data_IF_316022183695
#
_entry.id   IF_316022183695
#
_cell.length_a   1.000
_cell.length_b   1.000
_cell.length_c   1.000
_cell.angle_alpha   90.00
_cell.angle_beta   90.00
_cell.angle_gamma   90.00
#
_symmetry.space_group_name_H-M   'P 1'
#
loop_
_entity.id
_entity.type
_entity.pdbx_description
1 polymer ?
#
# COMPACT_ATOMS: atom_id res chain seq x y z
N UNK A 1 -6.30 20.70 44.47
CA UNK A 1 -5.93 19.98 45.35
C UNK A 1 -6.41 18.30 45.75
N UNK A 2 -5.37 17.51 45.86
CA UNK A 2 -5.25 16.06 45.54
C UNK A 2 -6.61 15.61 46.03
N UNK A 3 -6.82 14.64 45.33
CA UNK A 3 -7.07 12.76 45.81
C UNK A 3 -6.87 12.16 44.17
N UNK A 4 -6.19 11.31 44.31
CA UNK A 4 -6.35 10.24 43.75
C UNK A 4 -6.62 8.99 44.47
N UNK A 5 -8.01 8.17 43.88
CA UNK A 5 -8.15 6.93 44.34
C UNK A 5 -7.10 5.99 43.19
N UNK A 6 -6.37 4.90 44.19
CA UNK A 6 -5.95 3.75 42.97
C UNK A 6 -6.43 2.93 44.97
N UNK A 7 -6.78 1.58 44.04
CA UNK A 7 -7.60 0.54 44.24
C UNK A 7 -6.41 -0.69 43.73
N UNK A 8 -5.82 -1.03 45.07
CA UNK A 8 -4.57 -2.81 44.66
C UNK A 8 -5.51 -3.58 44.90
N UNK A 9 -5.36 -4.86 43.91
CA UNK A 9 -5.87 -5.56 44.12
C UNK A 9 -5.15 -6.62 44.55
N UNK A 10 -5.30 -7.54 45.42
CA UNK A 10 -4.45 -8.48 45.80
C UNK A 10 -4.47 -10.12 44.79
N UNK A 11 -3.08 -10.87 45.25
CA UNK A 11 -3.11 -12.38 45.02
C UNK A 11 -3.63 -13.06 45.99
N UNK A 12 -4.09 -14.40 45.39
CA UNK A 12 -3.04 -15.68 46.20
C UNK A 12 -2.69 -16.45 45.06
N UNK A 13 -0.99 -16.77 45.39
CA UNK A 13 -0.68 -17.90 45.53
C UNK A 13 -1.23 -19.27 45.62
N UNK A 14 -1.32 -20.86 45.10
CA UNK A 14 -1.53 -21.86 45.83
C UNK A 14 0.06 -22.59 45.62
N UNK A 15 0.79 -22.68 46.50
CA UNK A 15 1.87 -23.74 47.01
C UNK A 15 1.64 -25.05 47.37
N UNK A 16 1.72 -25.92 46.50
CA UNK A 16 1.76 -27.31 47.22
C UNK A 16 2.76 -27.73 47.38
N UNK A 17 3.16 -28.24 48.96
CA UNK A 17 4.56 -28.72 48.99
C UNK A 17 4.45 -30.37 48.75
N UNK A 18 5.65 -30.88 48.48
CA UNK A 18 5.56 -32.60 48.30
C UNK A 18 7.20 -32.50 48.91
N UNK A 19 6.71 -33.33 49.85
CA UNK A 19 8.61 -33.83 50.93
C UNK A 19 8.75 -34.76 50.52
N UNK A 20 10.43 -34.76 49.91
CA UNK A 20 11.04 -36.09 49.69
C UNK A 20 12.21 -36.41 50.58
N UNK A 21 12.70 -36.53 51.66
CA UNK A 21 13.76 -36.98 52.09
C UNK A 21 14.37 -37.93 51.37
N UNK A 22 15.66 -38.21 51.13
CA UNK A 22 16.24 -39.41 51.61
C UNK A 22 17.99 -38.94 51.38
N UNK A 23 19.16 -39.26 52.29
CA UNK A 23 20.96 -39.46 52.06
C UNK A 23 21.82 -38.81 51.72
N UNK A 24 22.27 -37.82 53.20
CA UNK A 24 23.63 -37.64 52.88
C UNK A 24 24.31 -38.77 52.52
N UNK A 25 25.38 -38.78 51.31
CA UNK A 25 26.34 -39.41 51.03
C UNK A 25 27.75 -38.56 51.02
N UNK A 26 28.35 -38.52 51.79
CA UNK A 26 29.91 -38.04 51.67
C UNK A 26 30.66 -38.84 50.73
N UNK A 27 30.98 -38.00 49.55
CA UNK A 27 32.09 -38.02 48.70
C UNK A 27 32.68 -36.91 48.48
N UNK A 28 34.33 -36.93 48.44
CA UNK A 28 35.34 -36.52 48.29
C UNK A 28 34.93 -35.71 46.88
N UNK A 29 35.03 -34.14 47.08
CA UNK A 29 35.35 -33.45 46.11
C UNK A 29 36.77 -33.69 45.90
N UNK A 30 36.59 -34.19 44.29
CA UNK A 30 37.58 -34.14 43.46
C UNK A 30 37.74 -32.87 42.82
N UNK A 31 38.23 -31.78 43.00
CA UNK A 31 38.45 -30.56 41.91
C UNK A 31 38.86 -30.79 40.86
N UNK A 32 37.83 -30.92 39.59
CA UNK A 32 37.82 -31.17 37.99
C UNK A 32 37.54 -29.76 37.98
N UNK A 33 38.75 -28.79 36.93
CA UNK A 33 39.43 -28.13 36.19
C UNK A 33 37.88 -27.77 35.48
N UNK A 34 37.27 -27.12 35.73
CA UNK A 34 36.57 -25.92 34.49
C UNK A 34 36.88 -26.03 33.32
N UNK A 35 36.62 -26.87 32.12
CA UNK A 35 36.85 -26.71 30.68
C UNK A 35 35.76 -25.99 30.33
N UNK A 36 35.95 -25.13 29.62
CA UNK A 36 34.83 -24.07 28.81
C UNK A 36 33.99 -25.04 27.80
N UNK A 37 33.02 -24.96 27.99
CA UNK A 37 31.88 -25.29 27.01
C UNK A 37 32.25 -25.18 25.57
N UNK A 38 31.82 -25.33 24.63
CA UNK A 38 32.11 -24.93 23.08
C UNK A 38 31.04 -24.32 22.93
N UNK A 39 31.16 -22.94 22.34
CA UNK A 39 30.28 -21.76 22.26
C UNK A 39 29.31 -22.70 21.55
N UNK A 40 28.09 -22.68 21.45
CA UNK A 40 27.11 -23.52 20.35
C UNK A 40 27.49 -22.48 19.00
N UNK A 41 27.29 -23.23 18.06
CA UNK A 41 27.82 -22.01 16.65
C UNK A 41 26.35 -21.17 16.42
N UNK A 42 25.48 -21.46 17.14
CA UNK A 42 23.77 -20.28 17.39
C UNK A 42 24.23 -19.17 18.45
N UNK A 43 24.98 -19.62 19.22
CA UNK A 43 25.55 -18.65 19.71
C UNK A 43 26.36 -17.77 19.80
N UNK A 44 27.30 -18.10 18.47
CA UNK A 44 28.38 -17.48 18.31
C UNK A 44 27.27 -16.26 17.37
N UNK A 45 26.25 -17.37 16.60
CA UNK A 45 26.26 -16.37 15.35
C UNK A 45 25.40 -14.73 16.13
N UNK A 46 24.65 -15.34 17.04
CA UNK A 46 23.59 -13.96 17.90
C UNK A 46 24.41 -13.42 18.67
N UNK A 47 25.72 -14.00 19.03
CA UNK A 47 26.21 -12.95 20.09
C UNK A 47 28.02 -11.99 19.12
N UNK A 48 28.07 -12.39 17.79
CA UNK A 48 29.48 -12.42 17.11
C UNK A 48 28.83 -11.60 15.90
N UNK A 49 27.78 -12.10 15.32
CA UNK A 49 28.07 -12.12 13.63
C UNK A 49 26.85 -11.21 13.44
N UNK A 50 25.77 -11.34 14.24
CA UNK A 50 24.46 -10.58 14.23
C UNK A 50 24.83 -9.11 14.59
N UNK A 51 25.66 -8.43 16.02
CA UNK A 51 25.45 -7.23 15.74
C UNK A 51 26.70 -6.70 14.76
N UNK A 52 27.19 -7.31 14.44
CA UNK A 52 27.96 -6.87 12.54
C UNK A 52 27.46 -6.79 12.05
N UNK A 53 26.30 -7.52 11.78
CA UNK A 53 25.36 -6.70 10.19
C UNK A 53 24.91 -5.77 10.98
N UNK A 54 24.26 -5.98 11.79
CA UNK A 54 23.35 -4.94 12.23
C UNK A 54 23.37 -3.51 12.25
N UNK A 55 24.95 -3.20 12.54
CA UNK A 55 25.63 -1.92 12.88
C UNK A 55 26.50 -1.79 11.89
N UNK A 56 26.58 -2.57 10.89
CA UNK A 56 27.77 -1.88 9.60
C UNK A 56 27.04 -2.34 8.13
N UNK A 57 25.85 -3.18 7.95
CA UNK A 57 25.17 -3.82 7.19
C UNK A 57 24.18 -3.40 7.11
N UNK A 58 23.28 -3.46 7.74
CA UNK A 58 21.31 -3.48 7.67
C UNK A 58 20.89 -2.03 7.22
N UNK A 59 21.71 -0.57 7.53
CA UNK A 59 21.75 0.22 6.97
C UNK A 59 21.42 0.04 5.32
N UNK A 60 21.94 -0.50 4.94
CA UNK A 60 22.62 -0.51 3.38
C UNK A 60 21.67 -1.63 2.27
N UNK A 61 21.93 -2.68 3.15
CA UNK A 61 21.54 -4.16 2.77
C UNK A 61 20.20 -4.39 3.62
N UNK A 62 19.36 -3.89 4.06
CA UNK A 62 18.37 -4.26 4.87
C UNK A 62 16.90 -4.32 4.51
N UNK A 63 15.57 -4.25 4.96
CA UNK A 63 14.24 -3.93 4.72
C UNK A 63 14.33 -2.48 3.77
N UNK A 64 14.50 -1.53 4.28
CA UNK A 64 14.17 -0.45 3.58
C UNK A 64 15.15 0.26 2.63
N UNK A 65 16.62 -0.40 2.60
CA UNK A 65 17.46 -0.08 1.40
C UNK A 65 18.47 -1.27 1.08
N UNK A 66 18.37 -1.46 -0.21
CA UNK A 66 18.86 -2.80 -0.17
C UNK A 66 19.88 -2.28 -1.42
N UNK A 67 20.64 -1.99 -1.51
CA UNK A 67 22.09 -1.75 -2.35
C UNK A 67 22.22 -2.97 -2.97
N UNK A 68 22.39 -3.12 -4.50
CA UNK A 68 22.39 -4.21 -5.35
C UNK A 68 21.37 -5.17 -5.06
N UNK A 69 20.65 -4.87 -4.58
CA UNK A 69 19.22 -6.01 -4.22
C UNK A 69 20.06 -6.78 -3.35
N UNK A 70 20.96 -6.69 -2.52
CA UNK A 70 21.05 -7.68 -1.51
C UNK A 70 20.64 -6.94 -0.21
N UNK A 71 19.99 -8.90 0.59
CA UNK A 71 19.82 -7.90 1.90
C UNK A 71 20.93 -9.00 2.65
N UNK A 72 20.76 -8.80 4.02
CA UNK A 72 21.84 -9.35 4.78
C UNK A 72 21.12 -9.55 6.29
N UNK A 73 20.03 -9.11 6.24
CA UNK A 73 19.01 -9.26 7.56
C UNK A 73 18.08 -10.51 7.90
N UNK A 74 17.90 -11.14 6.56
CA UNK A 74 17.48 -12.75 6.51
C UNK A 74 18.27 -13.75 5.48
N UNK A 75 18.30 -14.62 6.44
CA UNK A 75 19.54 -15.82 5.78
C UNK A 75 18.69 -16.24 4.63
N UNK A 76 17.90 -16.58 4.33
CA UNK A 76 17.11 -16.43 3.25
C UNK A 76 18.12 -16.12 1.78
N UNK A 77 17.91 -14.68 2.31
CA UNK A 77 18.49 -13.56 1.38
C UNK A 77 19.83 -13.53 1.13
N UNK A 78 20.57 -13.73 2.10
CA UNK A 78 22.08 -13.65 1.71
C UNK A 78 22.49 -14.73 1.20
N UNK A 79 21.69 -16.04 1.27
CA UNK A 79 22.05 -16.97 0.80
C UNK A 79 21.41 -17.26 -0.92
N UNK A 80 20.58 -16.15 -1.34
CA UNK A 80 20.21 -15.53 -2.66
C UNK A 80 21.53 -15.17 -3.24
N UNK A 81 21.63 -13.89 -2.60
CA UNK A 81 22.44 -13.04 -2.77
C UNK A 81 21.99 -11.55 -3.34
N UNK A 82 23.04 -10.68 -3.90
CA UNK A 82 22.63 -9.54 -4.52
C UNK A 82 22.41 -10.06 -6.38
N UNK A 83 22.41 -8.59 -7.10
CA UNK A 83 22.38 -8.68 -8.45
C UNK A 83 23.50 -9.08 -9.13
N UNK A 84 25.14 -8.81 -8.73
CA UNK A 84 26.02 -8.91 -9.18
C UNK A 84 26.98 -10.62 -8.84
N UNK A 85 26.91 -10.96 -7.30
CA UNK A 85 27.92 -11.46 -7.05
C UNK A 85 27.48 -13.20 -6.20
N UNK A 86 25.78 -13.32 -6.88
CA UNK A 86 25.46 -14.52 -6.73
C UNK A 86 25.14 -14.73 -4.85
N UNK A 87 25.55 -15.61 -4.32
CA UNK A 87 25.03 -15.96 -2.47
C UNK A 87 25.84 -15.58 -2.34
N UNK A 88 25.89 -14.43 -1.46
CA UNK A 88 27.05 -13.22 -0.24
C UNK A 88 27.42 -14.32 0.69
N UNK A 89 27.05 -15.53 0.87
CA UNK A 89 27.92 -16.67 1.88
C UNK A 89 27.64 -17.67 0.95
N UNK A 90 28.53 -18.37 0.80
CA UNK A 90 28.72 -19.98 0.54
C UNK A 90 29.66 -20.44 1.53
N UNK A 91 29.01 -21.49 2.53
CA UNK A 91 28.88 -22.38 3.43
C UNK A 91 30.17 -22.85 3.50
N UNK A 92 31.46 -22.79 4.39
CA UNK A 92 32.72 -23.74 4.37
C UNK A 92 34.07 -22.95 3.25
N UNK A 93 33.42 -21.55 2.43
CA UNK A 93 34.48 -21.50 1.55
C UNK A 93 33.90 -20.00 1.36
N UNK A 94 34.73 -19.55 3.00
CA UNK A 94 34.83 -17.95 3.25
C UNK A 94 35.61 -17.13 1.75
N UNK A 95 36.40 -17.60 1.22
CA UNK A 95 37.80 -17.29 -0.12
C UNK A 95 36.34 -17.44 -1.46
N UNK A 96 34.96 -18.01 -1.36
CA UNK A 96 34.28 -17.52 -2.28
C UNK A 96 32.63 -16.96 -2.12
N UNK A 97 32.95 -16.30 -0.76
CA UNK A 97 31.66 -15.52 -0.44
C UNK A 97 32.36 -14.22 -0.50
N UNK A 98 31.25 -13.57 -1.19
CA UNK A 98 31.46 -11.98 -1.43
C UNK A 98 31.61 -10.85 -0.44
N UNK A 99 30.62 -11.36 0.60
CA UNK A 99 30.21 -10.82 1.89
C UNK A 99 31.63 -10.75 2.78
N UNK A 100 32.72 -11.43 2.67
CA UNK A 100 33.97 -11.94 3.00
C UNK A 100 34.79 -10.58 2.28
N UNK A 101 34.80 -11.39 0.92
CA UNK A 101 36.00 -10.85 0.24
C UNK A 101 35.96 -9.00 0.46
N UNK A 102 34.71 -8.48 0.10
CA UNK A 102 34.04 -7.12 -0.20
C UNK A 102 34.86 -6.30 1.38
N UNK A 103 34.64 -7.34 2.72
CA UNK A 103 35.03 -6.62 4.00
C UNK A 103 36.91 -6.63 4.69
N UNK A 104 37.32 -7.42 3.77
CA UNK A 104 38.37 -8.34 3.94
C UNK A 104 39.55 -8.58 2.79
N UNK A 105 39.13 -8.28 1.49
CA UNK A 105 40.07 -8.32 0.67
C UNK A 105 40.28 -6.73 -0.46
N UNK A 106 40.92 -5.81 -0.14
CA UNK A 106 41.71 -5.14 -1.04
C UNK A 106 41.89 -5.13 -2.30
N UNK A 107 41.87 -6.23 -2.72
CA UNK A 107 41.56 -6.88 -4.53
C UNK A 107 40.83 -6.95 -5.01
N UNK A 108 39.47 -7.00 -4.14
CA UNK A 108 38.30 -7.43 -4.62
C UNK A 108 37.43 -6.10 -5.10
N UNK A 109 36.86 -6.31 -6.49
CA UNK A 109 36.29 -5.37 -7.25
C UNK A 109 35.35 -3.98 -6.48
N UNK A 110 35.01 -4.65 -4.98
CA UNK A 110 34.53 -3.34 -4.21
C UNK A 110 35.22 -3.76 -2.67
N UNK A 111 34.95 -2.43 -2.38
CA UNK A 111 35.26 -2.58 -0.47
C UNK A 111 34.03 -1.76 0.41
N UNK A 112 33.70 -2.74 0.93
CA UNK A 112 32.69 -2.92 2.31
C UNK A 112 33.24 -2.24 3.80
N UNK A 113 32.34 -1.22 4.41
CA UNK A 113 31.49 -0.39 3.97
C UNK A 113 32.10 0.69 3.08
N UNK A 114 31.15 1.36 2.20
CA UNK A 114 31.74 2.15 0.77
C UNK A 114 31.69 3.96 2.18
N UNK A 115 31.14 3.82 3.28
CA UNK A 115 30.84 5.24 3.82
C UNK A 115 31.41 4.23 5.41
N UNK A 116 31.75 5.12 6.03
CA UNK A 116 31.95 4.67 8.00
C UNK A 116 33.44 4.25 7.52
N UNK A 117 33.18 3.74 9.19
CA UNK A 117 34.75 3.00 9.20
C UNK A 117 34.55 1.26 8.96
N UNK A 118 36.06 1.12 8.30
CA UNK A 118 35.93 -0.45 8.12
C UNK A 118 36.34 -1.35 9.35
N UNK A 119 35.30 -2.42 8.94
CA UNK A 119 35.32 -3.30 9.99
C UNK A 119 36.69 -3.80 10.73
N UNK A 120 36.56 -3.76 12.63
CA UNK A 120 38.06 -4.39 12.35
C UNK A 120 38.44 -5.42 12.28
N UNK A 121 39.84 -5.97 12.89
CA UNK A 121 40.31 -6.81 12.13
C UNK A 121 40.10 -8.69 12.69
N UNK A 122 38.71 -7.87 14.45
CA UNK A 122 38.44 -8.99 15.06
C UNK A 122 36.90 -9.36 14.25
N UNK A 123 36.20 -8.51 14.18
CA UNK A 123 34.88 -8.63 13.42
C UNK A 123 35.21 -9.44 11.65
N UNK A 124 36.32 -9.14 11.19
CA UNK A 124 36.46 -9.64 9.75
C UNK A 124 36.96 -11.50 9.91
N UNK A 125 37.88 -11.00 11.25
CA UNK A 125 38.18 -13.02 11.57
C UNK A 125 37.02 -13.67 12.36
N UNK A 126 36.13 -13.16 12.84
CA UNK A 126 34.19 -13.63 13.14
C UNK A 126 33.30 -14.02 11.89
N UNK A 127 33.83 -12.89 11.14
CA UNK A 127 33.33 -13.31 9.88
C UNK A 127 33.55 -14.69 8.92
N UNK A 128 35.09 -14.27 9.09
CA UNK A 128 35.56 -15.75 8.68
C UNK A 128 35.53 -16.88 8.92
N UNK A 129 35.77 -16.87 10.48
CA UNK A 129 35.04 -18.22 11.50
C UNK A 129 34.19 -18.44 11.35
N UNK A 130 32.92 -17.90 11.11
CA UNK A 130 31.70 -18.04 10.68
C UNK A 130 31.12 -18.66 9.68
N UNK A 131 31.36 -18.35 8.54
CA UNK A 131 31.35 -19.03 7.55
C UNK A 131 32.30 -20.07 7.36
N UNK A 132 33.32 -20.37 7.66
CA UNK A 132 34.35 -21.73 7.52
C UNK A 132 33.54 -22.55 8.45
N UNK A 133 33.17 -22.59 9.48
CA UNK A 133 32.07 -23.27 10.10
C UNK A 133 30.42 -23.49 9.79
N UNK A 134 30.57 -23.46 8.11
CA UNK A 134 29.22 -23.92 7.94
C UNK A 134 28.22 -22.81 7.50
N UNK A 135 28.73 -21.19 8.33
CA UNK A 135 27.93 -20.09 8.20
C UNK A 135 26.49 -20.70 8.71
N UNK A 136 26.16 -21.20 10.01
CA UNK A 136 25.40 -21.84 10.77
C UNK A 136 24.63 -20.26 11.53
N UNK A 137 23.52 -20.89 10.60
CA UNK A 137 22.43 -19.14 11.31
C UNK A 137 21.26 -19.61 11.47
N UNK A 138 21.02 -19.48 13.20
CA UNK A 138 19.43 -20.17 13.91
C UNK A 138 18.26 -19.65 13.02
N UNK A 139 17.21 -20.64 13.40
CA UNK A 139 16.21 -20.69 13.15
C UNK A 139 15.82 -19.03 14.13
N UNK A 140 14.64 -18.12 13.23
CA UNK A 140 14.17 -17.17 14.46
C UNK A 140 15.43 -16.28 14.06
N UNK A 141 16.37 -16.48 13.68
CA UNK A 141 17.86 -15.06 14.08
C UNK A 141 17.64 -14.30 13.10
N UNK A 142 16.96 -14.31 12.20
CA UNK A 142 16.50 -12.94 11.05
C UNK A 142 15.74 -11.60 11.71
N UNK A 143 16.78 -10.66 11.31
CA UNK A 143 16.51 -9.20 11.54
C UNK A 143 15.38 -8.71 11.22
N UNK A 144 14.67 -9.47 9.41
CA UNK A 144 13.68 -8.99 8.79
C UNK A 144 12.71 -10.28 8.36
N UNK A 145 11.76 -9.76 8.34
CA UNK A 145 10.86 -10.68 7.32
C UNK A 145 10.62 -10.77 5.70
N UNK A 146 11.27 -11.85 5.03
CA UNK A 146 10.77 -11.65 3.65
C UNK A 146 9.61 -11.74 3.80
N UNK A 147 8.34 -10.91 2.84
CA UNK A 147 7.24 -10.22 2.57
C UNK A 147 7.19 -10.98 1.09
N UNK A 148 5.91 -12.06 0.48
CA UNK A 148 5.92 -12.42 -0.66
C UNK A 148 5.02 -11.70 -1.12
N UNK A 149 5.41 -10.65 -2.19
CA UNK A 149 5.40 -9.55 -2.70
C UNK A 149 3.48 -9.85 -3.50
N UNK A 150 3.50 -10.99 -3.75
CA UNK A 150 2.39 -11.46 -4.38
C UNK A 150 0.78 -11.83 -3.44
N UNK A 151 1.21 -12.14 -2.38
CA UNK A 151 0.29 -12.13 -1.12
C UNK A 151 -0.77 -10.86 -0.64
N UNK A 152 -0.07 -9.70 -1.32
CA UNK A 152 -0.79 -8.39 -0.69
C UNK A 152 -2.44 -8.53 -1.50
N UNK A 153 -3.47 -8.24 -0.98
CA UNK A 153 -4.61 -8.33 -0.93
C UNK A 153 -4.89 -8.56 -2.22
N UNK A 154 -4.59 -7.44 -3.12
CA UNK A 154 -5.20 -6.86 -4.18
C UNK A 154 -4.70 -8.16 -5.49
N UNK A 155 -3.72 -8.54 -5.22
CA UNK A 155 -3.31 -9.58 -6.01
C UNK A 155 -4.07 -10.67 -5.85
N UNK A 156 -5.19 -10.87 -4.91
CA UNK A 156 -6.06 -12.15 -4.56
C UNK A 156 -7.54 -11.90 -5.74
N UNK A 157 -7.67 -12.64 -6.27
CA UNK A 157 -9.05 -13.35 -6.39
C UNK A 157 -9.98 -12.81 -5.45
N UNK A 158 -11.33 -11.84 -6.15
CA UNK A 158 -12.00 -10.95 -5.16
C UNK A 158 -12.91 -12.47 -4.61
N UNK A 159 -13.12 -12.92 -3.40
CA UNK A 159 -13.68 -13.71 -2.59
C UNK A 159 -15.17 -13.12 -1.75
N UNK A 160 -15.83 -14.21 -2.01
CA UNK A 160 -17.48 -13.73 -1.57
C UNK A 160 -17.05 -13.97 0.04
N UNK A 161 -17.20 -12.55 0.92
CA UNK A 161 -17.04 -13.23 2.59
C UNK A 161 -18.46 -12.95 2.94
N UNK A 162 -18.71 -13.40 4.27
CA UNK A 162 -19.60 -13.44 4.95
C UNK A 162 -19.83 -12.18 5.60
N UNK A 163 -21.10 -11.40 5.72
CA UNK A 163 -21.32 -10.34 5.93
C UNK A 163 -22.00 -10.49 7.55
N UNK A 164 -21.01 -9.38 8.75
CA UNK A 164 -21.17 -9.70 10.09
C UNK A 164 -22.29 -9.25 10.75
N UNK A 165 -22.96 -10.08 11.48
CA UNK A 165 -24.23 -9.93 11.95
C UNK A 165 -24.61 -8.60 12.38
N UNK A 166 -25.41 -7.67 12.89
CA UNK A 166 -25.43 -6.14 13.22
C UNK A 166 -26.49 -6.21 14.56
N UNK A 167 -26.56 -7.19 14.74
CA UNK A 167 -27.68 -7.53 15.78
C UNK A 167 -28.71 -6.68 16.14
N UNK A 168 -29.05 -6.19 16.94
CA UNK A 168 -30.42 -5.42 17.24
C UNK A 168 -30.46 -3.65 16.50
N UNK A 169 -29.09 -3.39 16.00
CA UNK A 169 -29.39 -2.41 15.44
C UNK A 169 -29.59 -2.01 13.99
N UNK A 170 -30.13 -0.96 14.03
CA UNK A 170 -30.86 -0.33 13.01
C UNK A 170 -30.46 0.25 12.13
N UNK A 171 -28.95 0.59 12.32
CA UNK A 171 -27.93 1.32 11.55
C UNK A 171 -27.90 1.37 10.21
N UNK A 172 -26.99 0.23 10.06
CA UNK A 172 -26.59 -0.66 9.22
C UNK A 172 -27.72 -0.46 8.07
N UNK A 173 -27.98 0.12 6.40
CA UNK A 173 -28.61 0.42 5.19
C UNK A 173 -28.31 -0.67 4.35
N UNK A 174 -27.15 -1.19 4.43
CA UNK A 174 -26.26 -1.65 3.77
C UNK A 174 -25.42 -2.87 4.02
N UNK A 175 -25.07 -4.16 3.20
CA UNK A 175 -23.56 -4.84 3.96
C UNK A 175 -22.30 -4.30 4.09
N UNK A 176 -22.21 -3.08 3.27
CA UNK A 176 -20.99 -2.37 3.97
C UNK A 176 -20.79 -1.95 5.71
N UNK A 177 -22.09 -1.05 5.41
CA UNK A 177 -22.34 -0.42 7.02
C UNK A 177 -22.26 -1.76 7.94
N UNK A 178 -22.62 -2.96 7.69
CA UNK A 178 -22.32 -4.24 8.76
C UNK A 178 -20.93 -3.95 8.82
N UNK A 179 -20.14 -4.25 8.21
CA UNK A 179 -18.27 -4.21 8.42
C UNK A 179 -18.20 -2.86 8.70
N UNK A 180 -18.50 -1.75 8.90
CA UNK A 180 -18.29 -0.77 9.28
C UNK A 180 -18.55 -0.90 11.00
N UNK A 181 -19.87 -1.07 11.36
CA UNK A 181 -20.42 -1.18 12.86
C UNK A 181 -19.55 -2.43 13.76
N UNK A 182 -19.33 -3.39 12.73
CA UNK A 182 -18.40 -4.54 13.87
C UNK A 182 -16.99 -4.29 14.03
N UNK A 183 -16.48 -3.08 12.92
CA UNK A 183 -15.13 -2.66 13.46
C UNK A 183 -15.34 -1.58 14.55
N UNK A 184 -16.62 -0.33 14.31
CA UNK A 184 -16.66 0.54 15.19
C UNK A 184 -16.89 0.12 16.70
N UNK A 185 -17.77 -1.02 16.87
CA UNK A 185 -18.18 -2.06 18.27
C UNK A 185 -16.96 -2.65 18.69
N UNK A 186 -15.90 -3.49 18.04
CA UNK A 186 -14.84 -3.65 18.19
C UNK A 186 -14.01 -2.32 19.02
N UNK A 187 -13.68 -1.43 18.41
CA UNK A 187 -13.33 -0.07 18.85
C UNK A 187 -13.84 0.77 19.97
N UNK A 188 -14.93 0.61 20.15
CA UNK A 188 -16.05 0.77 21.18
C UNK A 188 -16.50 2.12 20.52
N UNK A 189 -16.64 2.41 19.77
CA UNK A 189 -16.85 3.64 18.88
C UNK A 189 -18.61 3.70 18.62
N UNK A 190 -18.90 4.64 18.68
CA UNK A 190 -20.51 4.66 18.31
C UNK A 190 -20.64 5.70 16.55
N UNK A 191 -21.51 5.03 15.59
CA UNK A 191 -21.82 5.84 14.23
C UNK A 191 -22.07 7.74 14.45
N UNK A 192 -21.72 8.36 14.06
CA UNK A 192 -22.20 9.91 13.58
C UNK A 192 -23.49 9.47 13.39
N UNK A 193 -23.85 10.50 14.15
CA UNK A 193 -25.42 10.91 13.77
C UNK A 193 -25.53 11.86 12.38
N UNK A 194 -26.69 11.54 11.87
CA UNK A 194 -27.33 11.63 10.18
C UNK A 194 -27.08 13.46 10.02
N UNK A 195 -26.81 13.60 8.79
CA UNK A 195 -26.78 15.02 8.64
C UNK A 195 -27.92 15.88 8.54
N UNK A 196 -28.06 16.76 8.69
CA UNK A 196 -29.35 17.76 8.91
C UNK A 196 -29.60 17.63 6.96
N UNK A 197 -30.51 18.01 6.31
CA UNK A 197 -31.06 17.85 5.32
C UNK A 197 -30.28 19.36 4.56
N UNK A 198 -30.29 20.25 4.76
CA UNK A 198 -29.41 21.28 3.97
C UNK A 198 -27.59 21.13 4.40
N UNK A 199 -26.93 20.57 5.10
CA UNK A 199 -25.84 19.79 5.00
C UNK A 199 -25.74 18.84 4.30
N UNK A 200 -26.81 17.89 4.25
CA UNK A 200 -26.49 17.02 3.25
C UNK A 200 -26.82 17.24 1.64
N UNK A 201 -27.91 17.79 1.56
CA UNK A 201 -28.14 18.11 -0.05
C UNK A 201 -26.69 19.13 -0.59
N UNK A 202 -26.30 19.66 0.69
CA UNK A 202 -25.40 20.60 -0.01
C UNK A 202 -23.87 19.68 0.17
N UNK A 203 -23.62 19.10 0.67
CA UNK A 203 -22.66 17.84 0.27
C UNK A 203 -22.87 16.75 -0.90
N UNK A 204 -23.72 16.58 -1.41
CA UNK A 204 -24.37 15.53 -2.12
C UNK A 204 -24.25 16.59 -3.71
N UNK A 205 -24.72 18.05 -3.80
CA UNK A 205 -24.59 19.10 -5.11
C UNK A 205 -23.12 18.96 -5.23
N UNK A 206 -22.27 19.75 -4.18
CA UNK A 206 -20.55 19.59 -4.07
C UNK A 206 -20.12 18.59 -4.96
N UNK A 207 -20.56 17.64 -4.56
CA UNK A 207 -19.67 15.96 -4.78
C UNK A 207 -19.84 15.75 -5.81
N UNK A 208 -21.41 15.78 -6.51
CA UNK A 208 -21.67 14.96 -7.44
C UNK A 208 -21.28 16.08 -8.88
N UNK A 209 -21.42 17.38 -8.17
CA UNK A 209 -21.74 18.35 -9.61
C UNK A 209 -20.42 19.31 -9.64
N UNK A 210 -19.80 19.36 -8.43
CA UNK A 210 -19.29 20.69 -7.92
C UNK A 210 -19.89 22.63 -8.03
N UNK A 211 -20.64 22.09 -7.75
CA UNK A 211 -21.57 23.41 -7.67
C UNK A 211 -22.41 23.28 -6.35
N UNK A 212 -23.02 24.70 -5.52
CA UNK A 212 -23.58 24.52 -4.69
C UNK A 212 -25.49 24.06 -5.04
N UNK A 213 -26.21 23.74 -4.02
CA UNK A 213 -27.94 23.82 -4.19
C UNK A 213 -28.56 25.46 -4.27
N UNK A 214 -29.19 25.59 -5.52
CA UNK A 214 -30.08 27.03 -5.77
C UNK A 214 -30.85 26.89 -4.32
N UNK A 215 -31.55 28.26 -3.85
CA UNK A 215 -32.56 28.56 -3.30
C UNK A 215 -33.42 27.66 -3.28
N UNK A 216 -34.23 27.33 -4.57
CA UNK A 216 -35.43 26.72 -4.93
C UNK A 216 -35.24 25.26 -5.06
N UNK A 217 -34.32 24.53 -5.06
CA UNK A 217 -34.28 23.56 -4.47
C UNK A 217 -33.77 22.77 -3.26
N UNK A 218 -32.79 23.88 -2.85
CA UNK A 218 -33.18 23.79 -0.71
C UNK A 218 -34.74 23.87 -0.51
N UNK A 219 -35.60 24.79 -0.82
CA UNK A 219 -36.77 24.79 -0.53
C UNK A 219 -37.75 23.46 -1.28
N UNK A 220 -37.67 23.18 -2.01
CA UNK A 220 -38.10 22.25 -2.62
C UNK A 220 -38.01 20.34 -1.46
N UNK A 221 -36.37 20.56 -1.37
CA UNK A 221 -35.97 19.31 -0.94
C UNK A 221 -36.50 19.09 0.84
N UNK A 222 -36.63 20.55 1.25
CA UNK A 222 -36.80 20.27 2.83
C UNK A 222 -38.76 20.80 2.55
N UNK A 223 -39.21 20.82 1.49
CA UNK A 223 -40.57 19.91 1.46
C UNK A 223 -40.75 18.69 1.24
N UNK A 224 -40.24 18.47 0.43
CA UNK A 224 -40.27 16.62 0.12
C UNK A 224 -39.76 15.83 1.10
N UNK A 225 -38.91 15.84 2.06
CA UNK A 225 -38.60 15.39 3.60
C UNK A 225 -39.73 15.41 4.69
N UNK A 226 -40.22 17.23 4.26
CA UNK A 226 -40.88 17.10 5.41
C UNK A 226 -42.52 16.74 5.29
N UNK A 227 -42.80 16.33 3.83
CA UNK A 227 -43.89 15.82 3.20
C UNK A 227 -43.79 13.73 3.62
N UNK A 228 -42.56 13.04 3.63
CA UNK A 228 -41.95 11.28 3.58
C UNK A 228 -42.34 11.54 5.02
N UNK A 229 -41.72 12.58 5.87
CA UNK A 229 -41.79 11.91 7.61
C UNK A 229 -43.05 12.17 8.08
N UNK A 230 -43.98 12.66 7.73
CA UNK A 230 -45.59 13.04 7.69
C UNK A 230 -45.66 13.65 8.44
N UNK A 231 -45.29 14.91 8.80
CA UNK A 231 -45.62 16.32 9.04
C UNK A 231 -45.95 16.34 10.50
N UNK A 232 -44.94 17.11 11.11
CA UNK A 232 -44.61 18.09 12.14
C UNK A 232 -44.66 17.24 13.68
N UNK A 233 -45.51 16.08 13.62
CA UNK A 233 -45.90 15.98 15.22
C UNK A 233 -45.61 15.22 16.32
N UNK A 234 -43.52 14.53 15.57
CA UNK A 234 -42.58 14.22 16.30
C UNK A 234 -41.59 14.62 16.17
N UNK A 235 -40.98 15.89 15.25
CA UNK A 235 -39.89 15.79 14.80
C UNK A 235 -38.70 17.06 16.16
N UNK A 236 -37.70 16.55 16.30
CA UNK A 236 -36.82 16.71 17.30
C UNK A 236 -36.22 18.36 16.81
N UNK A 237 -36.92 19.48 17.43
CA UNK A 237 -36.65 20.62 17.20
C UNK A 237 -35.08 20.90 18.49
N UNK A 238 -34.67 21.85 17.71
CA UNK A 238 -33.23 22.46 18.13
C UNK A 238 -33.49 23.14 19.09
N UNK A 239 -32.38 23.77 19.71
CA UNK A 239 -32.89 24.83 21.07
C UNK A 239 -33.40 25.81 20.38
N UNK A 240 -33.48 26.65 19.23
CA UNK A 240 -34.40 27.30 18.59
C UNK A 240 -35.70 26.89 18.38
N UNK A 241 -35.76 25.92 18.96
CA UNK A 241 -37.87 25.21 18.29
C UNK A 241 -37.58 25.18 16.73
N UNK A 242 -37.10 24.77 16.16
CA UNK A 242 -36.67 25.13 14.53
C UNK A 242 -36.47 23.54 14.05
N UNK A 243 -37.62 22.71 13.71
CA UNK A 243 -37.89 21.54 13.36
C UNK A 243 -36.53 20.96 12.29
N UNK A 244 -35.51 20.27 12.94
CA UNK A 244 -34.69 19.78 12.46
C UNK A 244 -34.63 18.85 11.64
N UNK A 245 -35.51 18.95 10.25
CA UNK A 245 -35.54 18.06 8.82
C UNK A 245 -34.13 17.21 9.05
N UNK A 246 -34.28 15.70 9.92
CA UNK A 246 -33.66 14.80 9.59
C UNK A 246 -33.64 13.94 8.01
N UNK A 247 -32.46 14.10 7.18
CA UNK A 247 -32.46 13.76 6.16
C UNK A 247 -31.80 11.74 6.27
N UNK A 248 -32.01 11.62 7.58
CA UNK A 248 -32.46 9.86 7.35
C UNK A 248 -34.06 9.40 7.31
N UNK A 249 -34.28 10.14 7.37
CA UNK A 249 -36.01 9.69 7.72
C UNK A 249 -36.95 10.27 6.45
N UNK A 250 -36.17 10.58 5.21
CA UNK A 250 -36.17 11.01 3.96
C UNK A 250 -35.57 10.47 2.83
N UNK A 251 -35.67 8.54 3.21
CA UNK A 251 -34.89 8.06 1.84
C UNK A 251 -35.36 8.04 0.63
N UNK A 252 -36.55 8.79 0.01
CA UNK A 252 -37.46 8.80 -1.16
C UNK A 252 -36.78 10.17 -1.80
N UNK A 253 -37.00 11.38 -0.41
CA UNK A 253 -36.25 12.44 -0.93
C UNK A 253 -35.06 12.57 -1.07
N UNK A 254 -34.01 12.00 -0.37
CA UNK A 254 -32.47 11.47 -1.08
C UNK A 254 -32.50 11.05 -2.34
N UNK A 255 -33.18 9.53 -2.84
CA UNK A 255 -33.08 9.24 -3.97
C UNK A 255 -33.08 10.16 -5.19
N UNK A 256 -34.30 10.70 -4.74
CA UNK A 256 -34.60 11.63 -6.29
C UNK A 256 -33.79 12.99 -6.50
N UNK A 257 -32.95 13.09 -5.38
CA UNK A 257 -31.80 14.35 -5.52
C UNK A 257 -30.83 13.46 -5.97
N UNK A 258 -30.57 12.46 -5.40
CA UNK A 258 -28.75 11.54 -6.12
C UNK A 258 -29.25 11.78 -7.95
N UNK A 259 -30.74 10.87 -8.02
CA UNK A 259 -31.21 10.62 -9.30
C UNK A 259 -30.51 11.92 -10.59
N UNK A 260 -31.55 12.88 -10.01
CA UNK A 260 -31.52 14.47 -10.44
C UNK A 260 -29.54 14.55 -10.70
N UNK A 261 -29.18 14.68 -9.71
CA UNK A 261 -27.56 14.83 -9.84
C UNK A 261 -27.10 14.27 -10.59
N UNK A 262 -27.26 12.55 -10.74
CA UNK A 262 -26.25 11.88 -11.91
C UNK A 262 -26.77 12.26 -13.32
N UNK A 263 -28.67 12.40 -13.78
CA UNK A 263 -28.75 12.76 -14.77
C UNK A 263 -28.26 14.23 -15.08
N UNK A 264 -27.89 15.29 -14.46
CA UNK A 264 -26.86 16.54 -14.74
C UNK A 264 -25.75 16.35 -15.86
N UNK A 265 -25.38 16.89 -16.51
CA UNK A 265 -24.32 16.72 -17.59
C UNK A 265 -22.96 17.44 -16.70
N UNK A 266 -23.05 17.87 -15.64
CA UNK A 266 -22.55 18.71 -14.30
C UNK A 266 -21.80 17.69 -14.06
N UNK A 267 -22.30 16.18 -13.75
CA UNK A 267 -22.10 14.98 -13.24
C UNK A 267 -20.45 14.45 -14.00
N UNK A 268 -21.04 14.31 -15.34
CA UNK A 268 -19.77 14.14 -16.24
C UNK A 268 -18.61 15.00 -16.44
N UNK A 269 -18.72 16.39 -15.91
CA UNK A 269 -18.15 17.63 -16.48
C UNK A 269 -17.24 17.18 -14.80
N UNK A 270 -17.65 17.67 -13.62
CA UNK A 270 -16.80 17.17 -12.47
C UNK A 270 -16.29 15.77 -12.34
N UNK A 271 -16.80 14.70 -12.48
CA UNK A 271 -15.71 13.10 -12.25
C UNK A 271 -14.82 13.03 -13.57
N UNK A 272 -15.37 13.59 -14.90
CA UNK A 272 -14.14 13.53 -15.90
C UNK A 272 -12.67 14.44 -15.18
N UNK A 273 -12.89 15.74 -14.51
CA UNK A 273 -12.29 16.44 -14.05
C UNK A 273 -10.90 15.44 -13.45
N UNK A 274 -11.50 14.73 -12.39
CA UNK A 274 -10.31 14.09 -11.86
C UNK A 274 -9.65 12.77 -12.83
N UNK A 275 -10.53 12.32 -13.58
CA UNK A 275 -9.81 11.67 -14.26
C UNK A 275 -8.69 11.75 -14.92
N UNK A 276 -9.06 13.12 -15.77
CA UNK A 276 -8.29 14.06 -16.57
C UNK A 276 -7.04 14.01 -15.64
N UNK A 277 -7.37 14.80 -15.08
CA UNK A 277 -6.05 14.51 -13.78
C UNK A 277 -5.12 13.51 -13.69
N UNK A 278 -5.52 12.15 -13.43
CA UNK A 278 -4.66 10.82 -13.30
C UNK A 278 -4.01 10.28 -14.40
N UNK A 279 -4.58 10.63 -15.82
CA UNK A 279 -4.13 10.13 -17.47
C UNK A 279 -3.46 11.70 -17.71
N UNK A 280 -3.02 12.59 -17.03
CA UNK A 280 -2.23 13.73 -17.11
C UNK A 280 -2.81 14.50 -18.56
N UNK A 281 -4.03 14.56 -18.63
CA UNK A 281 -4.51 15.50 -19.75
C UNK A 281 -4.06 16.94 -19.76
N UNK A 282 -3.33 17.26 -20.94
CA UNK A 282 -3.17 18.67 -20.96
C UNK A 282 -3.44 19.14 -22.39
N UNK A 283 -3.99 20.31 -22.89
CA UNK A 283 -4.08 20.80 -24.00
C UNK A 283 -2.86 21.40 -24.87
N UNK A 284 -1.69 21.06 -24.15
CA UNK A 284 -0.38 20.96 -24.47
C UNK A 284 0.58 19.86 -24.44
N UNK A 285 1.90 19.82 -25.06
CA UNK A 285 2.67 18.41 -24.69
C UNK A 285 3.74 18.37 -23.57
N UNK A 286 3.30 19.76 -22.43
CA UNK A 286 4.02 20.20 -21.34
C UNK A 286 5.83 19.32 -21.48
N UNK A 287 5.96 19.32 -20.39
CA UNK A 287 7.80 19.03 -20.13
C UNK A 287 8.81 19.66 -20.78
N UNK A 288 9.63 19.40 -21.86
CA UNK A 288 10.50 20.09 -22.74
C UNK A 288 10.17 20.66 -23.44
N UNK A 289 8.87 20.29 -24.11
CA UNK A 289 8.12 20.58 -25.61
C UNK A 289 6.79 21.03 -25.41
N UNK A 290 6.58 22.23 -24.96
CA UNK A 290 5.41 22.90 -24.50
C UNK A 290 4.76 23.42 -25.86
N UNK A 291 4.32 22.70 -26.27
CA UNK A 291 3.37 23.18 -27.62
C UNK A 291 1.57 22.59 -27.49
N UNK A 292 0.92 23.70 -28.26
CA UNK A 292 -0.65 23.22 -28.46
C UNK A 292 -0.81 21.63 -28.53
N UNK A 293 -1.44 21.10 -28.01
CA UNK A 293 -2.76 19.92 -28.96
C UNK A 293 -3.94 20.25 -29.47
N UNK A 294 -3.89 20.61 -30.94
CA UNK A 294 -5.11 21.00 -31.10
C UNK A 294 -6.35 20.00 -31.14
N UNK A 295 -6.36 18.99 -31.18
CA UNK A 295 -6.77 17.41 -31.29
C UNK A 295 -6.73 16.70 -29.95
N UNK A 296 -6.41 17.70 -28.62
CA UNK A 296 -6.77 16.96 -27.40
C UNK A 296 -8.43 16.65 -26.59
N UNK A 297 -8.54 17.90 -27.44
CA UNK A 297 -9.80 17.91 -26.50
C UNK A 297 -11.14 17.07 -27.03
N UNK A 298 -10.89 16.18 -28.28
CA UNK A 298 -11.99 15.33 -28.48
C UNK A 298 -11.73 13.85 -26.86
N UNK A 299 -10.63 13.67 -26.69
CA UNK A 299 -10.64 12.76 -25.41
C UNK A 299 -11.08 13.44 -24.25
N UNK A 300 -11.11 14.43 -24.11
CA UNK A 300 -11.75 14.64 -22.53
C UNK A 300 -12.96 15.06 -22.85
N UNK A 301 -13.93 15.56 -24.64
CA UNK A 301 -15.21 15.23 -24.15
C UNK A 301 -15.84 13.64 -24.32
N UNK A 302 -15.17 13.16 -24.83
CA UNK A 302 -15.24 11.24 -24.77
C UNK A 302 -15.05 10.96 -23.06
N UNK A 303 -14.35 11.33 -22.66
CA UNK A 303 -14.15 11.16 -20.85
C UNK A 303 -15.54 11.40 -20.28
N UNK A 304 -15.76 13.17 -20.31
CA UNK A 304 -16.94 13.59 -19.63
C UNK A 304 -18.57 12.96 -20.22
N UNK A 305 -17.89 12.15 -21.74
CA UNK A 305 -19.81 11.70 -21.91
C UNK A 305 -19.48 10.52 -21.37
N UNK A 306 -18.44 9.42 -21.61
CA UNK A 306 -18.23 8.53 -20.55
C UNK A 306 -19.30 8.16 -19.22
N UNK A 307 -18.61 9.24 -18.42
CA UNK A 307 -19.04 9.58 -16.93
C UNK A 307 -20.74 9.66 -17.13
N UNK A 308 -21.21 10.87 -18.03
CA UNK A 308 -22.63 10.93 -18.28
C UNK A 308 -23.34 9.52 -18.62
N UNK A 309 -23.12 9.14 -19.31
CA UNK A 309 -23.26 7.56 -19.80
C UNK A 309 -23.39 5.96 -19.12
N UNK A 310 -22.42 6.57 -17.93
CA UNK A 310 -22.34 5.21 -16.72
C UNK A 310 -22.07 4.10 -17.56
N UNK A 311 -20.67 4.69 -18.47
CA UNK A 311 -20.01 3.76 -19.35
C UNK A 311 -19.68 2.36 -18.15
N UNK A 312 -19.69 1.29 -18.60
CA UNK A 312 -19.33 0.00 -17.98
C UNK A 312 -17.77 0.20 -17.70
N UNK A 313 -16.74 0.22 -16.15
CA UNK A 313 -15.45 0.53 -16.32
C UNK A 313 -14.44 -0.58 -17.11
N UNK A 314 -14.77 -1.83 -17.07
CA UNK A 314 -14.37 -2.94 -18.24
C UNK A 314 -14.41 -2.42 -19.72
N UNK A 315 -15.41 -2.02 -20.20
CA UNK A 315 -15.48 -0.89 -21.66
C UNK A 315 -14.58 0.18 -21.67
N UNK A 316 -15.22 1.13 -20.92
CA UNK A 316 -14.40 2.72 -20.58
C UNK A 316 -12.50 2.20 -20.69
N UNK A 317 -12.13 0.81 -19.62
CA UNK A 317 -10.44 0.93 -19.87
C UNK A 317 -9.89 -0.08 -21.00
N UNK A 318 -11.18 -0.67 -21.65
CA UNK A 318 -10.44 -1.01 -23.05
C UNK A 318 -10.66 -0.18 -24.32
N UNK A 319 -11.49 0.66 -24.23
CA UNK A 319 -11.41 2.03 -24.82
C UNK A 319 -10.39 2.83 -25.45
N UNK A 320 -9.99 2.93 -23.79
CA UNK A 320 -8.29 3.77 -23.61
C UNK A 320 -7.43 2.84 -24.09
N UNK A 321 -7.33 1.46 -23.97
CA UNK A 321 -5.95 0.97 -24.01
C UNK A 321 -5.67 0.48 -25.14
N UNK A 322 -7.35 0.26 -26.17
CA UNK A 322 -6.82 -0.69 -27.41
C UNK A 322 -8.28 -0.12 -28.33
N UNK A 323 -8.91 0.64 -27.93
CA UNK A 323 -10.24 1.45 -28.95
C UNK A 323 -9.88 1.17 -30.70
N UNK A 324 -8.69 1.41 -30.80
CA UNK A 324 -8.47 1.90 -32.15
C UNK A 324 -8.20 -0.02 -32.52
N UNK A 325 -8.30 -0.57 -31.91
CA UNK A 325 -7.54 -2.04 -31.83
C UNK A 325 -9.16 -3.08 -32.06
N UNK A 326 -9.98 -2.39 -31.86
CA UNK A 326 -11.93 -3.33 -31.64
C UNK A 326 -12.23 -3.37 -33.02
N UNK A 327 -12.42 -4.48 -33.60
CA UNK A 327 -13.37 -4.46 -34.49
C UNK A 327 -14.62 -3.72 -34.99
N UNK A 328 -14.41 -3.77 -36.10
CA UNK A 328 -15.52 -2.39 -36.42
C UNK A 328 -15.66 -0.78 -35.60
N UNK A 329 -14.54 -0.40 -35.22
CA UNK A 329 -14.03 0.76 -33.45
C UNK A 329 -14.66 2.33 -34.24
N UNK A 330 -15.71 2.28 -33.15
CA UNK A 330 -16.29 3.53 -33.38
C UNK A 330 -15.40 4.81 -33.48
N UNK A 331 -15.96 5.90 -34.16
CA UNK A 331 -15.50 6.64 -33.81
C UNK A 331 -14.86 7.98 -32.17
N UNK A 332 -15.52 7.16 -31.42
CA UNK A 332 -15.52 7.32 -30.20
C UNK A 332 -14.33 6.44 -29.34
N UNK A 333 -14.41 5.42 -29.90
CA UNK A 333 -13.70 3.88 -29.47
C UNK A 333 -12.02 4.83 -29.75
N UNK A 334 -12.26 5.07 -30.94
CA UNK A 334 -10.95 5.61 -31.69
C UNK A 334 -10.33 6.69 -30.94
N UNK A 335 -11.59 7.60 -30.68
CA UNK A 335 -11.00 8.84 -29.43
C UNK A 335 -10.40 8.46 -28.41
N UNK A 336 -10.88 7.51 -28.02
CA UNK A 336 -10.51 6.79 -26.60
C UNK A 336 -9.07 6.55 -26.21
N UNK A 337 -8.62 5.88 -27.16
CA UNK A 337 -7.09 5.85 -27.25
C UNK A 337 -6.57 6.88 -27.63
N UNK A 338 -6.43 8.20 -27.49
CA UNK A 338 -6.36 9.48 -26.96
C UNK A 338 -5.93 9.30 -25.38
N UNK A 339 -6.36 8.48 -24.50
CA UNK A 339 -5.39 7.94 -23.37
C UNK A 339 -3.25 8.02 -23.73
N UNK A 340 -3.06 6.69 -24.80
CA UNK A 340 -2.19 6.47 -24.92
C UNK A 340 -0.72 7.45 -25.19
N UNK A 341 -2.13 8.70 -26.63
CA UNK A 341 -1.45 10.02 -27.11
C UNK A 341 -0.90 10.90 -25.42
N UNK A 342 -1.50 10.64 -24.51
CA UNK A 342 -1.28 11.86 -22.98
C UNK A 342 0.26 11.86 -22.64
N UNK A 343 0.19 10.32 -23.53
CA UNK A 343 2.00 10.03 -22.88
C UNK A 343 2.93 12.00 -23.05
N UNK A 344 3.73 12.11 -22.21
CA UNK A 344 4.85 13.22 -22.59
C UNK A 344 5.99 12.82 -23.86
N UNK A 345 5.78 14.17 -24.07
CA UNK A 345 6.75 14.06 -25.38
C UNK A 345 8.12 14.56 -25.05
N UNK A 346 8.94 13.56 -25.47
CA UNK A 346 10.56 13.99 -25.08
C UNK A 346 11.60 14.45 -26.21
N UNK A 347 12.70 15.17 -26.28
CA UNK A 347 13.08 16.02 -27.30
C UNK A 347 12.73 16.49 -28.64
N UNK A 348 13.39 16.93 -29.07
CA UNK A 348 13.39 18.25 -29.88
C UNK A 348 13.58 17.97 -31.23
N UNK A 349 14.07 17.02 -31.77
CA UNK A 349 14.67 16.80 -32.87
C UNK A 349 14.02 15.41 -33.57
N UNK A 350 13.41 15.38 -34.26
CA UNK A 350 12.76 14.42 -35.35
C UNK A 350 13.38 12.94 -35.74
N UNK A 351 14.75 13.29 -36.13
CA UNK A 351 15.49 12.45 -36.61
C UNK A 351 16.12 11.64 -35.29
N UNK A 352 15.67 12.21 -34.56
CA UNK A 352 16.44 11.47 -32.91
C UNK A 352 15.60 11.35 -32.04
N UNK A 353 14.24 11.22 -31.87
CA UNK A 353 13.04 10.93 -30.89
C UNK A 353 13.60 10.10 -30.00
N UNK A 354 13.76 10.15 -28.91
CA UNK A 354 13.81 9.33 -27.58
C UNK A 354 12.54 8.32 -27.43
N UNK A 355 11.61 7.76 -28.14
CA UNK A 355 10.52 6.63 -28.78
C UNK A 355 10.31 6.30 -27.19
N UNK A 356 11.44 5.79 -26.39
CA UNK A 356 11.75 4.74 -25.51
C UNK A 356 11.30 5.99 -24.08
N UNK A 357 11.20 6.73 -23.60
CA UNK A 357 10.90 7.62 -23.11
C UNK A 357 9.65 7.88 -22.86
N UNK A 358 8.31 8.05 -24.10
CA UNK A 358 7.77 8.66 -24.39
C UNK A 358 6.58 6.74 -24.02
N UNK A 359 7.19 5.84 -24.13
CA UNK A 359 6.87 4.71 -24.23
C UNK A 359 7.12 4.26 -22.81
N UNK A 360 7.75 4.54 -21.68
CA UNK A 360 8.07 4.23 -20.35
C UNK A 360 7.45 5.37 -19.79
N UNK A 361 7.45 6.61 -19.69
CA UNK A 361 5.92 7.58 -19.40
C UNK A 361 4.72 7.05 -19.78
N UNK A 362 3.91 6.29 -20.39
CA UNK A 362 3.02 5.76 -20.82
C UNK A 362 2.60 4.63 -19.85
N UNK A 363 3.81 3.45 -19.79
CA UNK A 363 3.58 2.27 -18.97
C UNK A 363 3.26 3.24 -17.58
N UNK A 364 4.47 3.99 -17.11
CA UNK A 364 4.07 4.73 -15.80
C UNK A 364 3.11 4.94 -15.52
N UNK A 365 2.37 6.13 -16.62
CA UNK A 365 1.28 6.22 -16.28
C UNK A 365 -0.30 5.09 -16.29
N UNK A 366 0.18 3.87 -17.12
CA UNK A 366 -0.69 2.95 -17.47
C UNK A 366 -0.70 2.45 -15.70
N UNK A 367 0.40 1.75 -15.25
CA UNK A 367 0.49 1.01 -14.01
C UNK A 367 -0.26 2.25 -12.89
N UNK A 368 0.25 3.74 -13.10
CA UNK A 368 -0.67 4.27 -11.83
C UNK A 368 -2.10 4.46 -12.36
N UNK A 369 -2.50 4.69 -13.03
CA UNK A 369 -4.14 4.57 -13.55
C UNK A 369 -5.02 3.86 -13.13
N UNK A 370 -4.56 2.48 -13.78
CA UNK A 370 -5.42 1.52 -13.73
C UNK A 370 -5.49 0.24 -12.69
N UNK A 371 -3.64 0.17 -12.22
CA UNK A 371 -3.53 -1.18 -11.33
C UNK A 371 -3.21 -0.23 -9.83
N UNK A 372 -2.82 1.35 -9.83
CA UNK A 372 -2.45 2.07 -8.79
C UNK A 372 -0.91 1.64 -8.17
N UNK A 373 0.16 0.94 -9.15
CA UNK A 373 0.88 0.65 -9.50
C UNK A 373 2.29 0.63 -9.83
N UNK A 374 3.25 1.31 -9.49
CA UNK A 374 4.21 1.96 -10.57
C UNK A 374 5.24 0.74 -10.98
N UNK A 375 5.43 1.17 -12.62
CA UNK A 375 6.11 0.36 -13.50
C UNK A 375 7.46 0.61 -13.72
N UNK A 376 8.21 1.76 -13.56
CA UNK A 376 9.13 2.70 -13.83
C UNK A 376 10.13 2.32 -13.31
N UNK A 377 9.87 1.58 -12.17
CA UNK A 377 11.31 0.54 -11.27
C UNK A 377 11.97 -1.00 -12.13
N UNK A 378 10.70 -1.22 -12.55
CA UNK A 378 10.84 -2.44 -13.49
C UNK A 378 11.54 -2.64 -15.10
N UNK A 379 11.87 -1.25 -15.60
CA UNK A 379 12.39 -0.90 -16.66
C UNK A 379 13.83 -1.51 -16.17
N UNK A 380 14.43 -1.28 -15.56
CA UNK A 380 16.17 -1.53 -15.83
C UNK A 380 15.65 -2.93 -14.28
N UNK A 381 15.35 -3.58 -13.42
CA UNK A 381 15.39 -4.42 -12.70
C UNK A 381 13.87 -4.88 -12.01
N UNK A 382 13.71 -5.87 -11.37
CA UNK A 382 12.42 -6.53 -10.86
C UNK A 382 11.76 -5.09 -10.31
N UNK A 383 10.80 -4.95 -10.05
CA UNK A 383 10.08 -3.78 -8.93
C UNK A 383 10.59 -4.17 -7.56
N UNK A 384 10.99 -3.22 -6.88
CA UNK A 384 11.54 -3.72 -5.53
C UNK A 384 10.28 -3.92 -4.45
N UNK A 385 9.02 -3.14 -4.67
CA UNK A 385 8.05 -3.46 -3.40
C UNK A 385 7.09 -4.16 -4.11
N UNK A 386 6.72 -4.30 -5.62
CA UNK A 386 5.47 -4.93 -5.97
C UNK A 386 5.76 -5.64 -6.42
N UNK A 387 5.49 -7.10 -7.06
CA UNK A 387 5.23 -8.42 -7.95
C UNK A 387 5.55 -8.03 -9.28
N UNK A 388 6.32 -7.41 -9.72
CA UNK A 388 6.46 -6.97 -11.37
C UNK A 388 7.54 -7.04 -11.62
N UNK A 389 7.60 -7.73 -12.37
CA UNK A 389 9.13 -8.60 -12.85
C UNK A 389 9.65 -6.99 -13.96
N UNK A 390 10.94 -7.43 -14.63
CA UNK A 390 11.71 -6.50 -15.51
C UNK A 390 11.28 -7.30 -16.91
N UNK A 391 10.32 -8.46 -16.89
CA UNK A 391 10.30 -9.31 -18.00
C UNK A 391 8.61 -8.93 -18.23
N UNK A 392 7.75 -8.44 -17.22
CA UNK A 392 6.60 -8.12 -17.04
C UNK A 392 6.48 -6.75 -18.16
N UNK A 393 7.91 -6.11 -17.58
CA UNK A 393 7.51 -5.13 -17.90
C UNK A 393 7.71 -5.01 -19.44
N UNK A 394 9.27 -5.62 -20.17
CA UNK A 394 9.24 -5.45 -21.62
C UNK A 394 8.11 -6.49 -22.56
N UNK A 395 7.37 -7.19 -21.71
CA UNK A 395 6.29 -7.58 -22.28
C UNK A 395 5.29 -6.84 -22.68
N UNK A 396 5.05 -5.39 -21.83
CA UNK A 396 4.36 -4.64 -22.06
C UNK A 396 4.85 -3.30 -23.02
N UNK A 397 5.97 -4.01 -22.93
CA UNK A 397 6.71 -2.15 -23.79
C UNK A 397 6.58 -3.30 -25.28
N UNK A 398 6.80 -4.31 -26.04
CA UNK A 398 6.84 -4.62 -27.28
C UNK A 398 8.33 -5.44 -27.44
#
# INVERSE_FOLDING_TARGET
MLSSGFFRWLNPVTLIFSSCCVLVGLNSADVASGADEPVSSQSFFVTKIRPILQEHCISCHGERKQQSGLRLDVRSEVLRGGELYGPAVVADHPERSPLFQAVGDPSFDITMPPEGPALTADEVAALQQWITAGADWPEGADLGVVRDLRNHWSFHPVASVEIPGHGDSTWPQNAIDDFILQRLQQEQLHPAAAADAITWLRRATFDLTGLPPTPAEIDAFLAECEAEQGGKADAPADDSGTVVISVAAAPMARRQVIDRLLASPRYGERWAQHWLDVVRYADTHGFEVNTPRESAWPYRDYVIAAFNQDTPYDQFVREQLAGDLLPDATPDQIIATGYVANARRFGSRVDDYPQHLTIEDTLDNLGRTFLGLTLSCSRCHDHKFDPITNQDYYALYG
#
